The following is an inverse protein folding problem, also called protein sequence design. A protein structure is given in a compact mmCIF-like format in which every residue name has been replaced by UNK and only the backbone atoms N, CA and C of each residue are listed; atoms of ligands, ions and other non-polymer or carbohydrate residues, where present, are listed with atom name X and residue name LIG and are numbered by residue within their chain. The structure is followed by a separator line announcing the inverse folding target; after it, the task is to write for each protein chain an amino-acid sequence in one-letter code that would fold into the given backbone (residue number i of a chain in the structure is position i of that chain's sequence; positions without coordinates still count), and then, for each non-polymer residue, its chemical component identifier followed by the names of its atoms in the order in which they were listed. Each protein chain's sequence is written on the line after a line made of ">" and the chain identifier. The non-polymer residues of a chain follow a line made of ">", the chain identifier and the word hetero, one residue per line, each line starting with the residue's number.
data_IF_022874922345
#
_entry.id   IF_022874922345
#
_cell.length_a   1.000
_cell.length_b   1.000
_cell.length_c   1.000
_cell.angle_alpha   90.00
_cell.angle_beta   90.00
_cell.angle_gamma   90.00
#
_symmetry.space_group_name_H-M   'P 1'
#
loop_
_entity.id
_entity.type
_entity.pdbx_description
1 polymer ?
#
# COMPACT_ATOMS: atom_id res chain seq x y z
N UNK A 1 10.75 34.39 -17.11
CA UNK A 1 9.09 34.10 -16.42
C UNK A 1 9.69 34.18 -14.96
N UNK A 2 8.65 34.12 -13.98
CA UNK A 2 8.84 34.57 -12.50
C UNK A 2 9.01 32.95 -12.13
N UNK A 3 10.50 33.03 -11.53
CA UNK A 3 10.94 31.73 -10.86
C UNK A 3 9.92 31.07 -9.92
N UNK A 4 9.79 32.27 -8.81
CA UNK A 4 8.86 32.06 -7.03
C UNK A 4 8.17 31.34 -7.48
N UNK A 5 6.87 30.99 -8.62
CA UNK A 5 6.59 30.03 -9.00
C UNK A 5 6.54 28.69 -8.98
N UNK A 6 8.08 28.26 -9.13
CA UNK A 6 8.04 26.67 -9.23
C UNK A 6 7.91 25.90 -8.02
N UNK A 7 7.53 25.06 -7.95
CA UNK A 7 6.92 24.28 -6.49
C UNK A 7 7.42 23.47 -7.24
N UNK A 8 7.96 22.10 -5.99
CA UNK A 8 8.16 20.66 -6.57
C UNK A 8 6.91 19.98 -5.95
N UNK A 9 6.36 18.46 -6.38
CA UNK A 9 4.99 18.12 -6.12
C UNK A 9 5.15 17.69 -4.91
N UNK A 10 3.81 17.32 -4.33
CA UNK A 10 3.14 16.46 -2.88
C UNK A 10 3.44 14.99 -3.45
N UNK A 11 3.44 13.67 -3.22
CA UNK A 11 3.55 12.76 -3.49
C UNK A 11 3.12 11.87 -2.71
N UNK A 12 1.66 11.14 -2.50
CA UNK A 12 1.24 10.50 -1.83
C UNK A 12 0.62 8.71 -2.85
N UNK A 13 0.57 7.96 -1.94
CA UNK A 13 0.55 6.84 -2.51
C UNK A 13 -0.68 6.66 -1.50
N UNK A 14 -1.82 6.13 -2.50
CA UNK A 14 -3.03 5.54 -2.00
C UNK A 14 -3.35 3.88 -1.86
N UNK A 15 -3.56 3.17 -1.02
CA UNK A 15 -3.49 1.84 -1.00
C UNK A 15 -5.13 1.09 -1.22
N UNK A 16 -5.25 0.55 -1.83
CA UNK A 16 -5.78 -0.08 -2.56
C UNK A 16 -7.24 -0.79 -1.52
N UNK A 17 -8.65 -0.40 -1.92
CA UNK A 17 -9.58 -1.15 -1.02
C UNK A 17 -10.36 -2.09 -1.32
N UNK A 18 -10.22 -2.77 0.19
CA UNK A 18 -10.26 -4.49 0.10
C UNK A 18 -12.03 -4.66 -0.28
N UNK A 19 -12.60 -3.30 -0.60
CA UNK A 19 -13.84 -3.97 -1.72
C UNK A 19 -13.58 -4.46 -2.82
N UNK A 20 -12.55 -3.30 -3.44
CA UNK A 20 -11.71 -3.75 -4.73
C UNK A 20 -11.37 -5.26 -4.56
N UNK A 21 -10.91 -5.72 -3.91
CA UNK A 21 -9.50 -6.85 -3.68
C UNK A 21 -10.68 -7.95 -3.49
N UNK A 22 -11.95 -7.92 -2.70
CA UNK A 22 -12.68 -8.78 -2.39
C UNK A 22 -13.32 -9.41 -3.60
N UNK A 23 -14.03 -8.43 -4.50
CA UNK A 23 -14.96 -8.36 -5.48
C UNK A 23 -14.57 -8.93 -6.66
N UNK A 24 -12.99 -8.33 -6.77
CA UNK A 24 -11.94 -8.96 -8.16
C UNK A 24 -10.68 -9.38 -8.32
N UNK A 25 -9.84 -9.51 -6.54
CA UNK A 25 -8.90 -10.43 -6.26
C UNK A 25 -7.95 -9.24 -7.48
N UNK A 26 -7.96 -8.53 -7.42
CA UNK A 26 -6.58 -7.63 -8.00
C UNK A 26 -6.81 -6.33 -6.51
N UNK A 27 -5.82 -5.21 -6.72
CA UNK A 27 -5.24 -4.45 -5.53
C UNK A 27 -5.08 -3.21 -6.56
N UNK A 28 -5.56 -2.59 -6.62
CA UNK A 28 -5.11 -0.75 -7.49
C UNK A 28 -4.72 0.11 -6.50
N UNK A 29 -3.35 0.46 -6.22
CA UNK A 29 -2.21 1.10 -5.74
C UNK A 29 -2.98 2.91 -6.70
N UNK A 30 -3.16 3.66 -6.37
CA UNK A 30 -2.79 5.17 -6.72
C UNK A 30 -2.10 5.86 -6.19
N UNK A 31 -0.66 6.31 -6.82
CA UNK A 31 0.10 7.79 -7.01
C UNK A 31 -1.05 9.02 -7.48
N UNK A 32 -0.33 10.00 -6.33
CA UNK A 32 -1.09 11.51 -6.54
C UNK A 32 0.00 12.19 -6.55
N UNK A 33 0.37 12.96 -7.79
CA UNK A 33 1.49 14.23 -7.23
C UNK A 33 0.44 15.18 -7.59
N UNK A 34 0.37 16.82 -6.74
CA UNK A 34 0.00 17.54 -6.61
C UNK A 34 0.63 18.97 -6.10
N UNK A 35 0.10 19.92 -6.63
CA UNK A 35 0.59 21.29 -6.09
C UNK A 35 2.14 21.66 -6.33
N UNK A 36 2.52 21.10 -7.78
CA UNK A 36 3.52 21.06 -8.61
C UNK A 36 3.51 22.32 -9.55
N UNK A 37 4.46 23.40 -9.88
CA UNK A 37 4.74 24.19 -11.32
C UNK A 37 6.36 23.96 -11.88
N UNK A 38 6.68 24.05 -12.72
CA UNK A 38 5.60 23.82 -14.22
C UNK A 38 5.10 22.40 -13.70
N UNK A 39 4.77 22.06 -14.96
CA UNK A 39 3.72 20.80 -15.19
C UNK A 39 5.25 19.82 -15.70
N UNK A 40 6.50 19.81 -15.77
CA UNK A 40 7.33 19.27 -15.76
C UNK A 40 7.77 18.39 -14.62
N UNK A 41 7.17 16.79 -15.14
CA UNK A 41 7.52 15.85 -13.59
C UNK A 41 7.08 14.48 -14.49
N UNK A 42 8.15 13.01 -14.28
CA UNK A 42 7.91 12.05 -15.02
C UNK A 42 7.96 10.95 -13.81
N UNK A 43 6.47 10.38 -13.34
CA UNK A 43 6.07 9.42 -12.46
C UNK A 43 6.53 7.87 -12.45
N UNK A 44 7.06 7.27 -11.99
CA UNK A 44 7.40 5.86 -11.99
C UNK A 44 7.32 5.13 -11.22
N UNK A 45 6.63 4.08 -11.17
CA UNK A 45 6.30 2.85 -9.95
C UNK A 45 8.05 2.02 -9.85
N UNK A 46 8.29 1.44 -8.70
CA UNK A 46 9.09 0.88 -7.92
C UNK A 46 8.66 0.22 -7.14
N UNK A 47 8.70 -1.44 -7.63
CA UNK A 47 8.10 -2.63 -6.60
C UNK A 47 9.49 -3.05 -6.11
N UNK A 48 10.25 -3.53 -5.37
CA UNK A 48 11.08 -4.52 -4.36
C UNK A 48 11.98 -3.63 -4.58
N UNK A 49 12.46 -2.25 -4.89
CA UNK A 49 13.59 -1.41 -5.86
C UNK A 49 13.46 -2.13 -7.35
N UNK A 50 12.79 -2.77 -8.15
CA UNK A 50 12.63 -2.88 -9.33
C UNK A 50 11.64 -1.58 -10.07
N UNK A 51 11.62 -1.01 -11.16
CA UNK A 51 10.76 -0.32 -11.88
C UNK A 51 9.73 -1.12 -12.18
N UNK A 52 8.59 -0.69 -12.22
CA UNK A 52 7.79 -1.57 -13.26
C UNK A 52 7.27 -0.65 -13.95
N UNK A 53 6.45 -0.90 -14.85
CA UNK A 53 5.50 -0.67 -16.42
C UNK A 53 4.29 -1.59 -15.85
N UNK A 54 4.19 -2.62 -16.20
CA UNK A 54 3.55 -3.63 -16.31
C UNK A 54 1.99 -3.38 -15.10
N UNK A 55 0.97 -2.95 -15.92
CA UNK A 55 -0.42 -2.80 -15.09
C UNK A 55 0.10 -1.19 -14.14
N UNK A 56 0.91 -0.57 -15.35
CA UNK A 56 0.54 0.75 -14.58
C UNK A 56 -0.02 1.89 -15.43
N UNK A 57 -0.85 2.73 -15.13
CA UNK A 57 -1.73 3.48 -15.97
C UNK A 57 -1.34 5.02 -15.65
N UNK A 58 -0.90 5.54 -16.17
CA UNK A 58 -0.44 7.49 -15.65
C UNK A 58 -1.17 8.13 -16.65
N UNK A 59 -1.66 9.23 -15.63
CA UNK A 59 -2.54 10.35 -17.03
C UNK A 59 -1.38 10.95 -17.88
N UNK A 60 -1.98 11.27 -19.21
CA UNK A 60 -1.05 11.35 -20.12
C UNK A 60 -0.42 12.54 -19.74
N UNK A 61 -1.11 13.86 -19.60
CA UNK A 61 -0.93 15.24 -19.20
C UNK A 61 -1.37 15.54 -17.76
N UNK A 62 -0.63 15.90 -16.85
CA UNK A 62 -0.95 16.72 -15.72
C UNK A 62 -2.07 18.02 -15.90
N UNK A 63 -3.01 18.11 -14.87
CA UNK A 63 -3.86 18.51 -15.01
C UNK A 63 -4.33 19.68 -14.10
N UNK A 64 -4.73 21.30 -14.52
CA UNK A 64 -4.61 22.21 -13.07
C UNK A 64 -5.31 21.95 -11.84
N UNK A 65 -5.07 22.27 -10.79
CA UNK A 65 -5.70 22.15 -9.51
C UNK A 65 -6.73 23.50 -9.65
N UNK A 66 -6.43 24.47 -10.28
CA UNK A 66 -7.84 25.32 -10.72
C UNK A 66 -7.89 25.68 -11.78
N UNK A 67 -9.26 25.46 -12.54
CA UNK A 67 -9.01 25.67 -14.18
C UNK A 67 -9.35 27.41 -14.15
N UNK A 68 -9.84 28.10 -13.60
CA UNK A 68 -10.08 29.76 -13.35
C UNK A 68 -8.64 30.50 -13.32
N UNK A 69 -7.46 29.70 -12.51
CA UNK A 69 -6.34 30.59 -12.34
C UNK A 69 -5.58 30.41 -13.40
N UNK A 70 -5.04 31.56 -14.19
CA UNK A 70 -3.63 31.24 -15.22
C UNK A 70 -2.08 30.58 -14.02
N UNK A 71 -2.44 31.22 -12.75
CA UNK A 71 -1.32 30.42 -12.76
C UNK A 71 -1.36 29.13 -11.47
N UNK A 72 -2.36 28.66 -11.86
CA UNK A 72 -2.72 27.22 -11.39
C UNK A 72 -1.47 26.30 -11.11
N UNK A 73 -1.26 25.58 -10.48
CA UNK A 73 -0.52 24.37 -10.02
C UNK A 73 -1.03 23.12 -10.76
N UNK A 74 -0.13 22.54 -10.90
CA UNK A 74 -0.73 20.85 -11.12
C UNK A 74 -0.95 19.86 -10.53
N UNK A 75 -1.56 18.84 -10.62
CA UNK A 75 -1.71 17.56 -10.53
C UNK A 75 -1.72 16.56 -11.86
N UNK A 76 -0.84 15.75 -10.66
CA UNK A 76 -0.81 14.03 -11.94
C UNK A 76 -0.99 13.05 -11.38
N UNK A 77 -2.00 12.14 -11.42
CA UNK A 77 -2.14 10.82 -11.22
C UNK A 77 -1.45 9.48 -12.05
N UNK A 78 -1.23 8.28 -11.01
CA UNK A 78 -0.79 7.00 -11.58
C UNK A 78 -1.43 6.10 -10.75
N UNK A 79 -1.55 5.10 -11.96
CA UNK A 79 -2.51 3.56 -10.94
C UNK A 79 -1.77 2.77 -11.48
N UNK A 80 -1.38 1.39 -10.22
CA UNK A 80 -0.63 0.71 -10.44
C UNK A 80 -1.49 -0.52 -9.97
N UNK A 81 -1.73 -1.55 -10.73
CA UNK A 81 -3.13 -2.52 -10.66
C UNK A 81 -1.90 -4.47 -10.43
N UNK A 82 -1.87 -4.36 -9.53
CA UNK A 82 -1.49 -5.86 -9.34
C UNK A 82 -2.53 -7.04 -8.87
N UNK A 83 -2.32 -8.27 -8.61
CA UNK A 83 -2.89 -9.32 -8.14
C UNK A 83 -2.80 -9.05 -6.48
N UNK A 84 -4.20 -9.43 -5.99
CA UNK A 84 -4.73 -9.45 -4.33
C UNK A 84 -3.48 -10.53 -3.35
N UNK A 85 -3.05 -11.15 -3.87
CA UNK A 85 -1.95 -12.31 -3.43
C UNK A 85 -0.49 -11.14 -3.09
N UNK A 86 -0.37 -10.73 -4.30
CA UNK A 86 0.98 -9.99 -4.79
C UNK A 86 1.00 -8.67 -3.68
N UNK A 87 -0.36 -8.03 -3.07
CA UNK A 87 -0.67 -6.89 -2.58
C UNK A 87 -0.41 -7.77 -1.04
N UNK A 88 -0.96 -8.46 -0.79
CA UNK A 88 -1.23 -8.86 0.87
C UNK A 88 -0.04 -9.61 1.07
N UNK A 89 1.38 -10.04 0.50
CA UNK A 89 2.55 -9.96 0.76
C UNK A 89 3.16 -9.09 1.59
N UNK A 90 3.25 -8.84 2.72
CA UNK A 90 4.06 -7.47 3.63
C UNK A 90 5.24 -7.70 3.70
N UNK A 91 6.02 -8.32 2.35
CA UNK A 91 7.34 -8.32 2.20
C UNK A 91 7.86 -7.01 0.64
N UNK A 92 6.66 -6.94 0.43
CA UNK A 92 6.04 -6.11 -1.36
C UNK A 92 6.30 -4.93 -0.27
N UNK A 93 7.28 -3.99 -1.37
CA UNK A 93 8.00 -2.87 -0.63
C UNK A 93 7.24 -1.95 -2.46
N UNK A 94 6.19 -1.01 -2.23
CA UNK A 94 5.70 0.20 -3.47
C UNK A 94 6.07 0.81 -3.38
N UNK A 95 6.64 1.72 -4.64
CA UNK A 95 7.29 3.17 -4.54
C UNK A 95 6.58 3.74 -5.62
N UNK A 96 5.98 5.02 -5.34
CA UNK A 96 5.91 5.77 -6.38
C UNK A 96 6.80 6.73 -6.33
N UNK A 97 7.66 6.97 -7.39
CA UNK A 97 8.69 8.31 -7.48
C UNK A 97 8.39 9.01 -8.33
N UNK A 98 8.42 10.48 -8.20
CA UNK A 98 8.20 11.54 -9.48
C UNK A 98 9.59 12.33 -9.40
N UNK A 99 9.86 12.20 -10.69
CA UNK A 99 11.26 13.17 -11.11
C UNK A 99 10.62 14.38 -11.01
N UNK A 100 10.82 15.69 -10.61
CA UNK A 100 10.50 16.78 -10.30
C UNK A 100 11.88 17.31 -11.50
N UNK A 101 11.51 18.41 -12.45
CA UNK A 101 12.91 19.14 -13.29
C UNK A 101 12.18 20.50 -13.05
N UNK A 102 12.80 20.65 -11.75
CA UNK A 102 12.81 22.55 -11.63
C UNK A 102 14.09 23.17 -11.90
N UNK A 103 14.26 24.14 -10.64
CA UNK A 103 15.15 25.31 -11.32
C UNK A 103 16.99 24.33 -11.18
N UNK A 104 17.63 25.08 -12.06
CA UNK A 104 19.20 24.91 -12.13
C UNK A 104 19.89 25.31 -11.09
N UNK A 105 20.99 24.79 -10.84
CA UNK A 105 22.37 25.94 -9.35
C UNK A 105 22.32 27.17 -10.44
N UNK A 106 22.47 27.48 -12.01
CA UNK A 106 22.64 28.88 -12.69
C UNK A 106 21.39 29.78 -12.11
N UNK A 107 20.18 29.35 -12.17
CA UNK A 107 19.13 29.72 -11.78
C UNK A 107 18.88 30.87 -10.55
N UNK A 108 19.08 32.63 -10.76
CA UNK A 108 18.96 33.25 -9.54
C UNK A 108 17.55 33.20 -8.83
N UNK A 109 17.83 32.97 -7.51
CA UNK A 109 16.70 33.05 -6.43
C UNK A 109 16.35 33.46 -5.41
N UNK A 110 15.75 34.09 -4.99
CA UNK A 110 15.99 36.12 -4.39
C UNK A 110 14.89 35.42 -3.23
N UNK A 111 14.30 34.38 -3.21
CA UNK A 111 12.96 34.06 -2.10
C UNK A 111 13.36 33.72 -0.61
N UNK A 112 14.01 34.48 0.12
CA UNK A 112 14.39 34.28 1.76
C UNK A 112 13.88 33.13 2.29
N UNK A 113 12.83 33.07 2.31
CA UNK A 113 11.97 32.24 3.79
C UNK A 113 11.83 30.65 2.60
N UNK A 114 11.79 30.34 1.71
CA UNK A 114 11.86 29.50 0.68
C UNK A 114 13.07 28.40 0.16
N UNK A 115 13.44 27.17 0.24
CA UNK A 115 14.54 26.23 -0.26
C UNK A 115 13.90 26.52 -1.78
N UNK A 116 15.08 26.75 -2.39
CA UNK A 116 14.92 26.58 -3.77
C UNK A 116 15.20 25.33 -4.62
N UNK A 117 13.19 25.66 -5.57
CA UNK A 117 13.15 23.84 -5.94
C UNK A 117 13.91 23.59 -6.68
N UNK A 118 14.97 23.04 -7.20
CA UNK A 118 15.77 22.20 -7.94
C UNK A 118 15.06 21.02 -8.26
N UNK A 119 15.62 20.60 -9.64
CA UNK A 119 15.46 19.16 -10.04
C UNK A 119 15.99 18.22 -8.68
N UNK A 120 14.94 17.07 -8.45
CA UNK A 120 14.85 16.46 -7.67
C UNK A 120 13.74 15.13 -8.08
N UNK A 121 14.25 14.14 -7.16
CA UNK A 121 13.68 12.43 -7.16
C UNK A 121 12.57 12.65 -5.69
N UNK A 122 11.28 13.14 -5.85
CA UNK A 122 10.27 12.66 -4.76
C UNK A 122 9.38 11.84 -4.56
N UNK A 123 9.03 10.89 -3.60
CA UNK A 123 8.59 9.51 -3.48
C UNK A 123 7.87 9.38 -2.44
N UNK A 124 6.73 8.80 -2.61
CA UNK A 124 6.12 8.40 -1.25
C UNK A 124 5.90 6.81 -1.49
N UNK A 125 5.53 5.72 -0.20
CA UNK A 125 5.90 4.46 -0.16
C UNK A 125 4.90 4.10 0.35
N UNK A 126 4.58 2.84 0.07
CA UNK A 126 3.91 1.30 0.97
C UNK A 126 4.30 0.03 0.89
N UNK A 127 3.90 -0.75 1.81
CA UNK A 127 3.77 -1.79 2.18
C UNK A 127 2.38 -2.46 2.04
N UNK A 128 2.90 -3.98 1.19
CA UNK A 128 1.97 -5.17 1.02
C UNK A 128 1.37 -5.20 2.47
N UNK A 129 -0.16 -5.88 2.86
CA UNK A 129 -0.87 -5.98 3.86
C UNK A 129 -0.83 -7.15 3.87
N UNK A 130 -0.77 -7.77 4.88
CA UNK A 130 -1.63 -9.46 5.69
C UNK A 130 -2.96 -9.41 5.00
N UNK A 131 -3.18 -10.45 4.49
CA UNK A 131 -4.77 -10.07 4.42
C UNK A 131 -5.39 -10.55 5.76
N UNK A 132 -6.32 -10.19 6.43
CA UNK A 132 -7.26 -10.66 7.79
C UNK A 132 -7.73 -11.97 7.68
N UNK A 133 -7.95 -12.58 6.77
CA UNK A 133 -7.66 -14.30 6.68
C UNK A 133 -6.46 -15.54 7.26
N UNK A 134 -4.94 -14.76 7.64
CA UNK A 134 -4.11 -15.91 8.53
C UNK A 134 -4.89 -15.24 10.22
N UNK A 135 -5.84 -14.36 10.39
CA UNK A 135 -6.22 -14.26 11.68
C UNK A 135 -7.56 -15.50 11.64
N UNK A 136 -8.02 -15.74 10.54
CA UNK A 136 -9.18 -16.51 10.64
C UNK A 136 -8.40 -18.74 10.43
N UNK A 137 -7.42 -18.06 9.95
CA UNK A 137 -6.45 -19.59 10.52
C UNK A 137 -6.14 -19.63 11.85
N UNK A 138 -5.17 -18.87 12.13
CA UNK A 138 -5.17 -18.93 13.66
C UNK A 138 -6.13 -19.14 14.74
N UNK A 139 -7.20 -18.28 14.60
CA UNK A 139 -9.19 -18.91 14.63
C UNK A 139 -8.75 -20.25 15.06
N UNK A 140 -9.18 -20.22 13.67
CA UNK A 140 -9.38 -22.14 13.31
C UNK A 140 -8.57 -23.00 14.02
N UNK A 141 -7.22 -22.96 13.97
CA UNK A 141 -6.24 -23.86 14.48
C UNK A 141 -6.06 -23.87 16.31
N UNK A 142 -6.19 -22.29 16.92
CA UNK A 142 -6.88 -22.38 17.84
C UNK A 142 -7.88 -23.41 18.68
N UNK A 143 -9.27 -23.47 17.82
CA UNK A 143 -10.63 -23.76 17.68
C UNK A 143 -10.00 -25.31 17.93
N UNK A 144 -9.50 -25.84 16.55
CA UNK A 144 -9.19 -27.02 17.08
C UNK A 144 -8.35 -27.90 17.76
N UNK A 145 -7.19 -27.20 18.29
CA UNK A 145 -6.57 -27.91 19.64
C UNK A 145 -7.61 -27.86 20.60
N UNK A 146 -8.31 -26.91 20.54
CA UNK A 146 -9.39 -27.32 22.33
C UNK A 146 -10.20 -27.89 21.75
N UNK A 147 -10.66 -28.56 20.69
CA UNK A 147 -11.76 -29.57 20.35
C UNK A 147 -11.19 -30.90 20.45
N UNK A 148 -9.85 -31.04 20.12
CA UNK A 148 -9.12 -32.05 20.58
C UNK A 148 -9.01 -32.28 21.70
N UNK A 149 -8.35 -31.47 22.65
CA UNK A 149 -8.01 -31.31 24.12
C UNK A 149 -9.38 -31.98 24.83
N UNK A 150 -10.66 -31.21 24.69
CA UNK A 150 -12.05 -31.39 25.06
C UNK A 150 -11.93 -33.65 24.49
N UNK A 151 -11.97 -33.36 23.30
CA UNK A 151 -12.34 -34.78 22.87
C UNK A 151 -11.47 -35.53 23.72
N UNK A 152 -9.88 -35.63 23.79
CA UNK A 152 -9.08 -36.17 25.10
C UNK A 152 -9.61 -36.04 26.43
N UNK A 153 -9.73 -35.48 26.93
CA UNK A 153 -10.93 -35.44 28.58
C UNK A 153 -11.52 -36.15 28.27
N UNK A 154 -12.96 -36.18 27.35
CA UNK A 154 -14.44 -37.26 27.33
C UNK A 154 -13.44 -38.28 27.56
N UNK A 155 -12.74 -38.95 26.17
CA UNK A 155 -11.90 -40.23 26.10
C UNK A 155 -11.35 -40.75 27.80
N UNK A 156 -10.38 -40.01 28.13
CA UNK A 156 -9.85 -40.25 29.43
C UNK A 156 -10.88 -40.61 30.67
N UNK A 157 -11.88 -39.50 30.35
CA UNK A 157 -12.88 -39.67 31.81
C UNK A 157 -13.96 -40.50 31.60
N UNK A 158 -14.23 -41.29 29.78
CA UNK A 158 -15.02 -42.36 29.51
C UNK A 158 -14.16 -43.77 30.32
N UNK A 159 -12.92 -43.98 29.78
CA UNK A 159 -12.07 -45.21 29.76
C UNK A 159 -11.95 -44.97 31.57
N UNK A 160 -11.53 -43.84 32.23
CA UNK A 160 -11.61 -44.35 33.81
C UNK A 160 -13.43 -45.23 34.54
N UNK A 161 -14.49 -44.34 33.54
CA UNK A 161 -15.50 -44.66 34.32
C UNK A 161 -16.37 -46.60 33.85
N UNK A 162 -15.33 -46.83 32.66
CA UNK A 162 -15.30 -48.29 32.52
C UNK A 162 -14.72 -49.08 33.31
N UNK A 163 -13.45 -48.83 33.49
CA UNK A 163 -12.71 -49.50 34.36
C UNK A 163 -13.21 -49.60 36.18
N UNK A 164 -13.60 -48.34 36.66
CA UNK A 164 -14.52 -48.48 37.27
C UNK A 164 -15.29 -49.32 37.65
N UNK A 165 -16.40 -49.48 36.66
CA UNK A 165 -17.35 -50.35 36.32
C UNK A 165 -17.26 -52.02 36.05
N UNK A 166 -15.82 -52.25 36.13
CA UNK A 166 -15.52 -53.07 35.72
C UNK A 166 -14.92 -53.78 36.86
N UNK A 167 -14.70 -53.31 37.84
CA UNK A 167 -13.51 -53.38 39.28
C UNK A 167 -14.95 -53.47 40.19
N UNK A 168 -16.17 -53.00 40.14
CA UNK A 168 -17.36 -52.95 40.80
C UNK A 168 -17.76 -54.24 40.65
N UNK A 169 -17.62 -55.08 39.48
CA UNK A 169 -18.73 -55.70 39.13
C UNK A 169 -18.02 -57.37 39.19
N UNK A 170 -16.37 -57.46 39.79
CA UNK A 170 -15.98 -58.33 39.60
C UNK A 170 -15.93 -58.25 41.26
N UNK A 171 -16.46 -58.02 42.14
CA UNK A 171 -16.59 -57.82 43.55
C UNK A 171 -18.20 -58.11 43.72
#
# INVERSE_FOLDING_TARGET
>A
DDLSRVHPPKVAVFEPSEAEISQTQKATLVCLATGFYPDHVELTWWVNRKQVTTGVSTDPEPYKEDLTQNDSRYCLSSRLRVTAAFWHNPRNHFRCQVQFYGLTDQDQWDEQDRDKPVTQNISAETWGRAASYQQGVLSATLLYEILLGKATLYAVLVSALVLMAMVRRDY
#
